data_IF_398268547232
#
_entry.id   IF_398268547232
#
_cell.length_a   1.000
_cell.length_b   1.000
_cell.length_c   1.000
_cell.angle_alpha   90.00
_cell.angle_beta   90.00
_cell.angle_gamma   90.00
#
_symmetry.space_group_name_H-M   'P 1'
#
loop_
_entity.id
_entity.type
_entity.pdbx_description
1 polymer ?
#
# COMPACT_ATOMS: atom_id res chain seq x y z
N UNK A 1 30.01 -12.77 -21.02
CA UNK A 1 29.74 -11.21 -20.13
C UNK A 1 28.49 -10.89 -21.23
N UNK A 2 27.54 -10.92 -20.89
CA UNK A 2 26.35 -9.98 -21.53
C UNK A 2 26.71 -8.38 -21.39
N UNK A 3 26.37 -7.96 -22.58
CA UNK A 3 26.19 -6.35 -22.28
C UNK A 3 25.24 -5.52 -21.66
N UNK A 4 25.61 -4.52 -20.49
CA UNK A 4 24.52 -4.23 -20.01
C UNK A 4 23.26 -3.48 -20.41
N UNK A 5 23.46 -3.21 -22.04
CA UNK A 5 22.29 -2.81 -22.93
C UNK A 5 21.60 -4.16 -23.19
N UNK A 6 22.07 -5.21 -23.45
CA UNK A 6 21.60 -6.28 -23.18
C UNK A 6 20.50 -6.65 -22.21
N UNK A 7 20.90 -6.51 -21.12
CA UNK A 7 20.46 -6.37 -19.30
C UNK A 7 19.15 -5.81 -19.41
N UNK A 8 18.91 -4.53 -20.18
CA UNK A 8 18.21 -3.28 -20.06
C UNK A 8 17.50 -3.49 -21.12
N UNK A 9 17.61 -4.13 -21.85
CA UNK A 9 16.69 -4.69 -23.02
C UNK A 9 15.94 -5.95 -22.77
N UNK A 10 16.44 -6.55 -22.34
CA UNK A 10 16.24 -7.86 -21.35
C UNK A 10 14.84 -7.53 -20.86
N UNK A 11 15.52 -6.39 -19.37
CA UNK A 11 14.34 -5.84 -18.25
C UNK A 11 12.94 -5.04 -19.15
N UNK A 12 13.33 -4.48 -19.90
CA UNK A 12 12.37 -3.13 -20.49
C UNK A 12 11.55 -4.07 -21.70
N UNK A 13 11.55 -5.51 -21.60
CA UNK A 13 10.73 -5.87 -22.98
C UNK A 13 9.00 -6.26 -21.92
N UNK A 14 7.58 -5.88 -22.75
CA UNK A 14 6.49 -5.95 -22.30
C UNK A 14 6.49 -7.09 -21.63
N UNK A 15 6.94 -8.06 -21.99
CA UNK A 15 6.57 -9.32 -21.36
C UNK A 15 7.45 -9.74 -19.79
N UNK A 16 8.30 -8.61 -19.11
CA UNK A 16 9.22 -8.28 -18.41
C UNK A 16 9.34 -7.32 -17.72
N UNK A 17 8.00 -6.63 -18.46
CA UNK A 17 7.47 -5.37 -17.75
C UNK A 17 6.59 -5.89 -16.90
N UNK A 18 6.60 -7.31 -16.87
CA UNK A 18 5.23 -7.82 -15.43
C UNK A 18 4.91 -7.69 -14.53
N UNK A 19 4.02 -7.57 -13.85
CA UNK A 19 3.77 -8.15 -12.79
C UNK A 19 3.90 -8.76 -11.65
N UNK A 20 4.74 -9.58 -12.03
CA UNK A 20 5.69 -10.47 -11.72
C UNK A 20 6.44 -10.27 -10.31
N UNK A 21 6.62 -10.38 -9.33
CA UNK A 21 7.65 -10.53 -8.54
C UNK A 21 8.46 -11.60 -8.28
N UNK A 22 9.60 -11.43 -8.24
CA UNK A 22 10.77 -12.82 -8.42
C UNK A 22 10.41 -13.59 -7.30
N UNK A 23 9.61 -13.33 -6.17
CA UNK A 23 9.40 -14.03 -5.13
C UNK A 23 8.05 -13.62 -3.95
N UNK A 24 6.89 -14.50 -4.86
CA UNK A 24 5.83 -13.73 -4.05
C UNK A 24 5.32 -14.46 -3.07
N UNK A 25 6.17 -14.96 -2.04
CA UNK A 25 6.09 -15.21 -1.10
C UNK A 25 6.07 -14.85 0.27
N UNK A 26 6.86 -13.64 -0.21
CA UNK A 26 7.43 -12.87 0.40
C UNK A 26 5.66 -12.11 1.23
N UNK A 27 4.63 -11.40 0.43
CA UNK A 27 3.83 -10.69 0.65
C UNK A 27 2.79 -11.72 1.51
N UNK A 28 3.18 -13.10 1.56
CA UNK A 28 2.00 -13.61 2.23
C UNK A 28 2.39 -14.26 3.59
N UNK A 29 3.74 -14.78 3.49
CA UNK A 29 4.15 -15.55 4.48
C UNK A 29 4.75 -14.13 5.86
N UNK A 30 4.71 -14.90 7.06
CA UNK A 30 5.41 -13.86 7.78
C UNK A 30 7.12 -13.65 7.52
N UNK A 31 7.64 -12.66 7.49
CA UNK A 31 8.91 -12.59 7.71
C UNK A 31 9.58 -12.03 9.20
N UNK A 32 8.73 -12.64 9.74
CA UNK A 32 8.87 -12.25 11.26
C UNK A 32 8.62 -13.82 11.91
N UNK A 33 9.25 -14.01 13.06
CA UNK A 33 9.76 -15.35 13.77
C UNK A 33 8.48 -16.23 14.24
N UNK A 34 7.09 -15.13 14.16
CA UNK A 34 5.36 -15.60 14.80
C UNK A 34 5.53 -16.86 13.91
N UNK A 35 4.26 -17.58 14.40
CA UNK A 35 3.12 -18.34 13.72
C UNK A 35 2.44 -17.20 12.45
N UNK A 36 2.05 -18.01 11.66
CA UNK A 36 1.41 -17.66 10.52
C UNK A 36 0.09 -17.17 11.03
N UNK A 37 -0.44 -17.69 11.73
CA UNK A 37 -1.99 -17.39 12.35
C UNK A 37 -1.62 -15.93 12.79
N UNK A 38 -1.08 -15.63 13.95
CA UNK A 38 -0.76 -14.17 14.37
C UNK A 38 -0.98 -13.19 13.55
N UNK A 39 0.26 -13.61 12.41
CA UNK A 39 0.79 -13.12 10.76
C UNK A 39 -0.68 -12.60 10.72
N UNK A 40 -1.35 -13.61 9.94
CA UNK A 40 -3.04 -13.17 9.08
C UNK A 40 -4.03 -12.12 10.16
N UNK A 41 -3.93 -12.76 11.82
CA UNK A 41 -4.57 -11.78 12.67
C UNK A 41 -4.48 -9.70 13.15
N UNK A 42 -2.99 -10.15 12.57
CA UNK A 42 -2.51 -8.89 12.89
C UNK A 42 -2.72 -8.30 11.48
N UNK A 43 -2.78 -8.64 10.46
CA UNK A 43 -2.98 -8.50 8.96
C UNK A 43 -4.61 -7.80 9.01
N UNK A 44 -5.47 -8.88 9.57
CA UNK A 44 -6.76 -8.07 9.22
C UNK A 44 -6.87 -6.97 10.18
N UNK A 45 -6.58 -7.12 11.75
CA UNK A 45 -6.84 -6.00 12.49
C UNK A 45 -6.65 -4.91 12.03
N UNK A 46 -4.88 -4.36 11.64
CA UNK A 46 -4.57 -3.19 10.24
C UNK A 46 -5.65 -2.84 9.55
N UNK A 47 -6.14 -4.15 8.39
CA UNK A 47 -6.53 -3.52 7.26
C UNK A 47 -8.29 -2.74 8.26
N UNK A 48 -8.78 -3.57 9.54
CA UNK A 48 -9.97 -2.70 9.74
C UNK A 48 -9.59 -1.29 10.56
N UNK A 49 -8.61 -1.35 11.04
CA UNK A 49 -7.74 -0.06 11.41
C UNK A 49 -7.89 0.82 10.63
N UNK A 50 -7.27 0.80 9.55
CA UNK A 50 -7.18 1.81 8.31
C UNK A 50 -9.08 1.91 7.43
N UNK A 51 -9.55 0.89 7.18
CA UNK A 51 -11.07 1.22 6.81
C UNK A 51 -11.63 2.47 8.30
N UNK A 52 -11.51 2.32 9.25
CA UNK A 52 -12.07 3.03 10.36
C UNK A 52 -11.74 3.94 10.19
N UNK A 53 -10.35 4.30 10.01
CA UNK A 53 -9.65 5.66 10.01
C UNK A 53 -10.42 6.50 8.68
N UNK A 54 -10.00 5.41 7.38
CA UNK A 54 -10.63 6.43 6.11
C UNK A 54 -11.91 7.02 6.06
N UNK A 55 -13.11 6.37 6.98
CA UNK A 55 -14.54 6.73 7.49
C UNK A 55 -14.48 7.83 8.02
N UNK A 56 -13.20 7.92 9.37
CA UNK A 56 -13.35 8.52 10.80
C UNK A 56 -12.81 10.57 9.54
N UNK A 57 -11.56 9.87 9.55
CA UNK A 57 -11.13 10.89 8.04
C UNK A 57 -11.71 11.45 7.43
N UNK A 58 -12.31 11.02 6.44
CA UNK A 58 -13.30 11.60 5.57
C UNK A 58 -14.93 12.13 5.62
N UNK A 59 -15.02 12.08 7.62
CA UNK A 59 -16.62 12.61 7.96
C UNK A 59 -15.85 13.88 8.62
N UNK A 60 -14.59 13.84 9.54
CA UNK A 60 -13.79 14.99 10.02
C UNK A 60 -13.52 15.91 8.89
N UNK A 61 -12.96 15.74 7.73
CA UNK A 61 -12.13 16.23 6.53
C UNK A 61 -14.02 17.35 5.95
N UNK A 62 -14.95 16.39 5.91
CA UNK A 62 -16.10 16.82 4.89
C UNK A 62 -16.80 17.71 5.82
N UNK A 63 -16.83 17.89 7.22
CA UNK A 63 -17.74 18.34 8.42
C UNK A 63 -16.86 19.76 8.16
N UNK A 64 -15.36 19.93 8.63
CA UNK A 64 -14.89 21.11 8.91
C UNK A 64 -14.07 21.71 8.05
N UNK A 65 -13.65 20.91 6.92
CA UNK A 65 -12.86 22.23 5.72
C UNK A 65 -13.60 22.21 4.40
N UNK A 66 -14.73 21.19 4.19
CA UNK A 66 -15.21 20.95 2.39
C UNK A 66 -17.14 21.72 2.31
N UNK A 67 -17.35 21.84 3.96
CA UNK A 67 -18.36 22.50 3.77
C UNK A 67 -19.93 21.37 3.39
N UNK A 68 -19.66 20.21 3.37
CA UNK A 68 -20.46 19.10 2.82
C UNK A 68 -20.11 19.05 1.34
N UNK A 69 -19.33 19.46 0.94
CA UNK A 69 -18.98 18.75 -0.35
C UNK A 69 -17.66 17.42 -0.64
N UNK A 70 -18.24 16.51 -0.46
CA UNK A 70 -17.71 15.26 -0.27
C UNK A 70 -16.73 14.97 -1.79
N UNK A 71 -17.02 15.48 -2.93
CA UNK A 71 -15.97 15.58 -3.87
C UNK A 71 -15.03 15.87 -3.89
N UNK A 72 -14.57 17.13 -2.85
CA UNK A 72 -13.44 17.96 -3.03
C UNK A 72 -12.26 17.15 -2.17
N UNK A 73 -12.35 16.05 -1.20
CA UNK A 73 -12.13 15.31 -0.52
C UNK A 73 -11.02 14.77 -1.56
N UNK A 74 -11.64 13.42 -2.69
CA UNK A 74 -10.97 13.24 -4.03
C UNK A 74 -10.38 13.87 -4.73
N UNK A 75 -10.10 15.29 -4.28
CA UNK A 75 -9.03 16.18 -5.47
C UNK A 75 -7.77 15.86 -4.78
N UNK A 76 -7.42 15.88 -3.50
CA UNK A 76 -6.48 15.83 -3.11
C UNK A 76 -5.59 14.38 -2.96
N UNK A 77 -4.04 14.68 -3.22
CA UNK A 77 -3.71 13.51 -3.68
C UNK A 77 -2.99 12.83 -2.23
N UNK A 78 -2.86 12.93 -1.15
CA UNK A 78 -3.05 12.18 0.52
C UNK A 78 -4.08 11.87 0.62
N UNK A 79 -5.36 11.97 0.12
CA UNK A 79 -6.50 11.17 0.17
C UNK A 79 -6.49 10.07 -0.64
N UNK A 80 -5.68 10.27 -1.89
CA UNK A 80 -5.51 9.14 -2.90
C UNK A 80 -4.50 8.13 -2.08
N UNK A 81 -3.46 8.87 -1.49
CA UNK A 81 -2.44 7.92 -1.44
C UNK A 81 -3.38 7.16 -0.16
N UNK A 82 -3.65 7.71 1.05
CA UNK A 82 -4.54 7.03 2.05
C UNK A 82 -5.67 5.74 1.33
N UNK A 83 -6.31 6.06 0.22
CA UNK A 83 -7.10 5.00 -0.01
C UNK A 83 -6.48 4.06 -0.53
N UNK A 84 -5.25 4.08 -1.73
CA UNK A 84 -4.49 3.31 -1.76
C UNK A 84 -4.14 2.36 -0.95
N UNK A 85 -3.09 2.77 -0.20
CA UNK A 85 -2.73 2.60 1.03
C UNK A 85 -3.85 1.21 1.91
N UNK A 86 -4.91 2.00 1.88
CA UNK A 86 -6.60 1.32 2.65
C UNK A 86 -6.33 -0.08 1.81
N UNK A 87 -6.77 -0.07 0.58
CA UNK A 87 -6.76 -0.98 -0.42
C UNK A 87 -5.65 -1.97 -0.28
N UNK A 88 -4.18 -1.35 -0.47
CA UNK A 88 -3.07 -2.82 0.12
C UNK A 88 -3.33 -3.32 1.07
N UNK A 89 -3.77 -2.91 2.50
CA UNK A 89 -3.84 -3.76 3.31
C UNK A 89 -5.49 -4.23 3.50
N UNK A 90 -5.81 -4.54 2.48
CA UNK A 90 -7.40 -4.75 2.38
C UNK A 90 -6.76 -6.32 1.71
N UNK A 91 -6.08 -6.22 0.53
CA UNK A 91 -5.42 -6.99 -0.47
C UNK A 91 -4.78 -8.29 0.47
N UNK A 92 -3.70 -7.44 0.95
CA UNK A 92 -3.05 -8.16 1.98
C UNK A 92 -3.61 -9.36 2.88
N UNK A 93 -4.29 -8.48 3.55
CA UNK A 93 -5.13 -9.49 4.72
C UNK A 93 -6.02 -10.51 3.95
N UNK A 94 -6.26 -10.32 2.28
CA UNK A 94 -7.54 -11.25 1.74
C UNK A 94 -6.30 -12.64 1.73
N UNK A 95 -5.07 -12.10 0.99
CA UNK A 95 -4.19 -13.02 0.26
C UNK A 95 -3.22 -13.77 1.78
N UNK A 96 -2.98 -13.00 2.44
CA UNK A 96 -2.57 -14.09 3.93
C UNK A 96 -3.68 -15.09 4.47
N UNK A 97 -4.99 -14.43 4.46
CA UNK A 97 -6.22 -15.44 5.03
C UNK A 97 -6.42 -16.84 4.12
N UNK A 98 -6.35 -15.90 3.02
CA UNK A 98 -6.56 -17.09 2.13
C UNK A 98 -5.65 -18.23 1.86
N UNK A 99 -4.29 -17.77 2.18
CA UNK A 99 -3.45 -19.19 1.85
C UNK A 99 -3.37 -19.67 3.57
N UNK A 100 -3.12 -18.92 4.37
CA UNK A 100 -3.88 -19.73 5.70
C UNK A 100 -4.76 -20.82 5.92
N UNK A 101 -6.17 -20.56 5.39
CA UNK A 101 -7.37 -21.25 4.60
C UNK A 101 -6.93 -22.45 4.20
N UNK A 102 -6.40 -22.13 2.85
CA UNK A 102 -6.56 -23.02 1.85
C UNK A 102 -4.83 -24.07 2.65
N UNK A 103 -3.74 -23.81 3.27
CA UNK A 103 -2.88 -24.44 3.91
C UNK A 103 -3.48 -24.81 4.91
N UNK A 104 -4.40 -24.63 5.33
CA UNK A 104 -5.18 -25.34 6.87
C UNK A 104 -6.05 -26.89 5.55
N UNK A 105 -6.86 -26.35 4.83
CA UNK A 105 -7.52 -27.01 4.13
C UNK A 105 -7.27 -28.06 3.32
N UNK A 106 -6.16 -27.88 3.04
CA UNK A 106 -4.92 -29.24 1.85
C UNK A 106 -4.29 -30.13 3.11
N UNK A 107 -4.14 -28.98 4.43
CA UNK A 107 -2.85 -29.51 5.23
C UNK A 107 -4.33 -30.53 6.79
N UNK A 108 -5.15 -30.75 6.66
CA UNK A 108 -6.02 -31.25 7.71
C UNK A 108 -5.96 -32.72 7.28
N UNK A 109 -6.00 -32.93 5.71
CA UNK A 109 -5.77 -34.65 5.00
C UNK A 109 -5.00 -34.99 4.92
N UNK A 110 -3.50 -34.67 4.63
CA UNK A 110 -2.14 -34.90 4.08
C UNK A 110 -0.87 -33.93 5.26
N UNK A 111 -0.18 -35.10 5.98
CA UNK A 111 0.72 -34.10 6.94
C UNK A 111 2.04 -33.44 5.89
N UNK A 112 1.74 -32.76 5.80
CA UNK A 112 2.63 -31.33 5.19
C UNK A 112 3.88 -31.57 4.61
N UNK A 113 4.22 -30.97 3.10
CA UNK A 113 5.19 -31.07 2.81
C UNK A 113 5.48 -29.53 1.90
N UNK A 114 5.72 -28.64 3.25
CA UNK A 114 5.68 -27.46 2.86
C UNK A 114 6.11 -26.56 1.26
N UNK A 115 6.99 -27.00 1.38
CA UNK A 115 8.19 -26.72 0.37
C UNK A 115 7.44 -26.64 -1.45
N UNK A 116 6.64 -28.05 -1.57
CA UNK A 116 6.28 -28.81 -2.72
C UNK A 116 4.60 -28.03 -2.70
N UNK A 117 4.53 -27.40 -2.05
CA UNK A 117 2.90 -26.39 -1.90
C UNK A 117 2.97 -25.35 -2.06
N UNK A 118 4.60 -24.50 -1.61
CA UNK A 118 5.03 -23.38 -2.09
C UNK A 118 5.41 -23.38 -3.74
N UNK A 119 5.54 -24.41 -3.92
CA UNK A 119 6.42 -24.35 -5.53
C UNK A 119 5.31 -24.56 -6.30
N UNK A 120 4.13 -24.99 -6.24
CA UNK A 120 2.85 -25.30 -7.18
C UNK A 120 2.09 -23.84 -6.83
N UNK A 121 2.27 -23.47 -5.92
CA UNK A 121 1.16 -22.24 -5.86
C UNK A 121 1.89 -21.07 -6.08
N UNK A 122 3.22 -20.79 -6.00
CA UNK A 122 3.69 -19.67 -6.75
C UNK A 122 4.35 -19.82 -8.09
N UNK A 123 4.44 -21.16 -8.58
CA UNK A 123 4.78 -21.26 -9.78
C UNK A 123 3.05 -20.27 -10.88
N UNK A 124 2.30 -20.18 -10.66
CA UNK A 124 1.03 -19.35 -11.43
C UNK A 124 0.83 -18.05 -10.03
N UNK A 125 1.66 -17.20 -10.23
CA UNK A 125 0.95 -16.03 -9.20
C UNK A 125 -0.14 -16.00 -9.97
N UNK A 126 -1.24 -16.08 -8.35
CA UNK A 126 -2.81 -15.66 -8.86
C UNK A 126 -2.96 -13.87 -8.81
N UNK A 127 -3.73 -13.89 -9.47
CA UNK A 127 -4.32 -12.32 -10.23
C UNK A 127 -4.33 -11.19 -8.70
N UNK A 128 -4.85 -11.88 -7.12
CA UNK A 128 -4.87 -11.03 -6.29
C UNK A 128 -3.27 -10.56 -5.83
N UNK A 129 -1.71 -11.49 -6.09
CA UNK A 129 -0.85 -10.95 -5.91
C UNK A 129 -0.22 -10.28 -6.65
N UNK A 130 -0.75 -9.89 -7.97
CA UNK A 130 -0.25 -8.87 -8.89
C UNK A 130 -0.90 -8.24 -8.71
N UNK A 131 -1.59 -7.73 -8.14
CA UNK A 131 -2.87 -6.34 -7.57
C UNK A 131 -2.11 -5.95 -6.82
N UNK A 132 -1.28 -6.41 -5.60
CA UNK A 132 -0.82 -6.07 -4.85
C UNK A 132 0.38 -5.71 -5.30
N UNK A 133 1.19 -6.50 -5.55
CA UNK A 133 2.04 -5.73 -6.27
C UNK A 133 2.14 -4.78 -6.87
N UNK A 134 1.02 -4.46 -7.74
CA UNK A 134 0.63 -3.48 -8.32
C UNK A 134 0.42 -2.10 -7.50
N UNK A 135 -0.14 -2.18 -6.65
CA UNK A 135 -0.73 -1.55 -5.27
C UNK A 135 0.30 -1.00 -4.37
N UNK A 136 1.04 -1.57 -4.35
CA UNK A 136 2.54 -1.60 -3.85
C UNK A 136 2.86 -0.64 -4.29
N UNK A 137 3.49 -0.56 -5.61
CA UNK A 137 4.41 -0.31 -6.41
C UNK A 137 3.62 1.44 -6.41
N UNK A 138 2.57 1.45 -6.49
CA UNK A 138 1.87 2.42 -6.78
C UNK A 138 1.85 3.09 -5.27
N UNK A 139 1.69 2.92 -4.21
CA UNK A 139 1.28 3.57 -2.89
C UNK A 139 2.96 3.95 -2.66
N UNK A 140 4.00 3.18 -3.23
CA UNK A 140 5.26 3.74 -2.83
C UNK A 140 5.59 5.11 -3.56
N UNK A 141 5.01 5.12 -4.39
CA UNK A 141 5.18 6.11 -5.67
C UNK A 141 4.75 7.05 -4.79
N UNK A 142 3.24 7.07 -4.50
CA UNK A 142 2.47 8.49 -3.78
C UNK A 142 3.23 9.02 -2.51
N UNK A 143 3.93 7.99 -1.79
CA UNK A 143 4.59 8.44 -0.65
C UNK A 143 5.63 9.71 -0.74
N UNK A 144 6.47 8.95 -1.70
CA UNK A 144 7.72 10.00 -2.16
C UNK A 144 6.97 11.21 -2.67
N UNK A 145 6.43 11.07 -3.98
CA UNK A 145 5.22 12.73 -4.07
C UNK A 145 5.05 13.63 -3.02
N UNK A 146 4.39 12.90 -1.79
CA UNK A 146 3.68 13.01 -0.92
C UNK A 146 4.65 13.66 -0.30
N UNK A 147 5.72 13.10 0.06
CA UNK A 147 7.15 13.48 0.94
C UNK A 147 7.61 14.76 0.84
N UNK A 148 8.15 14.66 -0.81
CA UNK A 148 8.56 15.66 -1.54
C UNK A 148 8.09 17.15 -2.06
N UNK A 149 6.48 16.88 -1.56
CA UNK A 149 5.72 18.04 -2.06
C UNK A 149 5.64 18.57 -0.64
N UNK A 150 5.87 17.68 0.99
CA UNK A 150 5.42 18.62 1.73
C UNK A 150 6.82 19.28 2.30
N UNK A 151 8.36 19.09 1.97
CA UNK A 151 9.91 19.36 2.14
C UNK A 151 9.97 20.57 1.34
N UNK A 152 9.22 20.08 -0.36
CA UNK A 152 9.60 21.78 -1.13
C UNK A 152 9.39 22.61 -0.77
N UNK A 153 8.15 23.38 0.00
CA UNK A 153 7.84 24.22 0.17
C UNK A 153 8.52 25.16 1.53
N UNK A 154 9.31 26.20 1.00
CA UNK A 154 10.43 26.83 1.83
C UNK A 154 10.07 27.17 2.99
N UNK A 155 10.35 27.15 4.33
CA UNK A 155 10.14 27.15 5.77
C UNK A 155 10.05 28.76 5.21
N UNK A 156 10.47 29.48 4.98
CA UNK A 156 10.34 30.80 4.79
C UNK A 156 8.71 31.50 3.94
N UNK A 157 8.22 30.53 3.52
CA UNK A 157 6.78 31.19 2.78
C UNK A 157 5.63 30.86 4.41
N UNK A 158 6.01 30.01 5.16
CA UNK A 158 5.21 30.48 6.18
C UNK A 158 4.87 31.45 7.25
N UNK A 159 6.86 31.47 7.60
CA UNK A 159 6.88 32.77 8.18
C UNK A 159 6.86 33.78 7.50
N UNK A 160 6.88 34.12 6.33
CA UNK A 160 6.03 35.49 5.64
C UNK A 160 4.69 35.52 5.82
N UNK A 161 3.95 34.36 5.57
CA UNK A 161 2.84 34.21 5.68
C UNK A 161 1.84 34.54 7.23
N UNK A 162 2.78 34.22 7.97
CA UNK A 162 2.13 34.57 9.50
C UNK A 162 2.64 36.16 9.49
N UNK A 163 3.75 36.67 9.35
CA UNK A 163 4.15 38.12 9.20
C UNK A 163 3.28 38.51 8.47
N UNK A 164 2.68 38.82 7.53
CA UNK A 164 1.79 39.47 6.64
C UNK A 164 0.46 39.66 7.19
N UNK A 165 0.08 38.11 7.88
CA UNK A 165 -1.56 38.23 8.64
C UNK A 165 -1.24 39.23 10.07
N UNK A 166 0.22 39.02 10.90
CA UNK A 166 0.10 39.53 12.38
C UNK A 166 0.22 41.31 11.72
N UNK A 167 0.64 42.06 10.67
CA UNK A 167 0.83 43.12 10.32
C UNK A 167 -0.49 43.44 9.71
N UNK A 168 -1.40 42.92 8.87
CA UNK A 168 -2.62 43.13 8.28
C UNK A 168 -3.76 43.36 9.33
N UNK A 169 -3.56 43.02 10.61
CA UNK A 169 -4.73 42.87 11.92
C UNK A 169 -4.49 44.08 12.53
N UNK A 170 -3.30 44.91 12.12
CA UNK A 170 -2.59 46.10 13.44
C UNK A 170 -2.86 47.57 12.55
N UNK A 171 -3.59 47.84 11.91
CA UNK A 171 -4.32 49.21 11.19
C UNK A 171 -5.69 49.40 11.25
N UNK A 172 -6.26 49.99 12.72
CA UNK A 172 -7.32 50.83 12.70
C UNK A 172 -6.93 52.29 11.84
#
# INVERSE_FOLDING_TARGET
MESCAQCLKNEFKPENAGLNHEDPSVFVKSQWPFDQRLYVLYRVVVAMGFIAWIIADVIDETEKFYKDRFWIWFIFATNWSFVLLTLTTIVEAICCTYYCVAARGLLGKYRYNKQNIDAHYFQSMPIPLKVLWLLYNLAANTAIVITISYWSVPNDQHEQNEAHAQHGVRHP
#
